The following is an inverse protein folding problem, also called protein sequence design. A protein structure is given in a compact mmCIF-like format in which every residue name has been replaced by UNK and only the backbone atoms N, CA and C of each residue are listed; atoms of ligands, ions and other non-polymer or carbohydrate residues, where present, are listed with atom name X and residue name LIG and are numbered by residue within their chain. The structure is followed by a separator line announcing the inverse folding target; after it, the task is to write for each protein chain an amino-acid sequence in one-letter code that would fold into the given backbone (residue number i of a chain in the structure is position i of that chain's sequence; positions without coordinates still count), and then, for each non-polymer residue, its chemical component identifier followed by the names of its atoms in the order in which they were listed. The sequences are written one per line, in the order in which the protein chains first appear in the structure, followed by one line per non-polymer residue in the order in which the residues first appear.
data_IF_678003536954
#
_entry.id   IF_678003536954
#
_cell.length_a   1.000
_cell.length_b   1.000
_cell.length_c   1.000
_cell.angle_alpha   90.00
_cell.angle_beta   90.00
_cell.angle_gamma   90.00
#
_symmetry.space_group_name_H-M   'P 1'
#
loop_
_entity.id
_entity.type
_entity.pdbx_description
1 polymer ?
#
# COMPACT_ATOMS: atom_id res chain seq x y z
N UNK A 1 -16.08 7.56 -3.71
CA UNK A 1 -16.02 6.58 -2.24
C UNK A 1 -15.28 5.50 -2.18
N UNK A 2 -13.91 5.17 -2.44
CA UNK A 2 -13.26 3.99 -2.59
C UNK A 2 -12.59 3.65 -1.19
N UNK A 3 -12.89 2.87 -0.53
CA UNK A 3 -12.41 2.58 1.11
C UNK A 3 -11.96 0.87 1.23
N UNK A 4 -11.19 0.37 0.87
CA UNK A 4 -10.50 -0.87 1.05
C UNK A 4 -9.05 -0.56 0.98
N UNK A 5 -9.38 -1.45 2.20
CA UNK A 5 -8.00 -1.77 3.15
C UNK A 5 -6.74 -2.00 1.46
N UNK A 6 -5.98 -2.08 1.82
CA UNK A 6 -5.04 -3.25 2.63
C UNK A 6 -3.31 -2.50 2.57
N UNK A 7 -2.76 -2.82 3.79
CA UNK A 7 -1.86 -3.19 4.30
C UNK A 7 -0.94 -4.11 2.86
N UNK A 8 0.23 -4.12 2.27
CA UNK A 8 1.55 -3.75 3.59
C UNK A 8 2.69 -3.42 2.60
N UNK A 9 3.73 -2.61 3.33
CA UNK A 9 5.16 -2.50 2.10
C UNK A 9 5.71 -3.86 1.99
N UNK A 10 5.79 -4.24 0.73
CA UNK A 10 7.22 -4.61 0.36
C UNK A 10 7.85 -4.34 0.69
N UNK A 11 8.73 -4.38 2.26
CA UNK A 11 10.35 -4.14 1.92
C UNK A 11 11.20 -4.92 1.75
N UNK A 12 11.86 -4.95 0.22
CA UNK A 12 12.90 -5.20 -0.06
C UNK A 12 14.71 -4.61 0.34
N UNK A 13 14.75 -6.03 0.87
CA UNK A 13 16.38 -5.92 1.12
C UNK A 13 17.30 -6.47 0.59
N UNK A 14 18.56 -5.48 0.14
CA UNK A 14 19.59 -6.15 -0.65
C UNK A 14 20.61 -6.82 0.46
N UNK A 15 20.34 -7.85 0.83
CA UNK A 15 21.79 -9.29 0.51
C UNK A 15 21.31 -9.91 1.63
N UNK A 16 21.40 -11.80 1.33
CA UNK A 16 20.52 -12.55 1.58
C UNK A 16 18.86 -13.14 1.40
N UNK A 17 18.43 -13.87 1.01
CA UNK A 17 17.16 -14.02 1.12
C UNK A 17 17.32 -15.15 2.81
N UNK A 18 16.15 -14.45 3.67
CA UNK A 18 15.72 -14.72 4.60
C UNK A 18 13.93 -14.05 4.68
N UNK A 19 13.32 -14.56 4.33
CA UNK A 19 12.14 -14.92 4.62
C UNK A 19 11.61 -15.12 5.93
N UNK A 20 11.86 -14.28 6.83
CA UNK A 20 11.39 -14.26 8.09
C UNK A 20 9.57 -13.62 8.60
N UNK A 21 8.78 -14.88 8.58
CA UNK A 21 7.45 -14.27 8.41
C UNK A 21 7.27 -14.63 10.87
N UNK A 22 7.30 -13.49 11.26
CA UNK A 22 7.47 -13.37 12.81
C UNK A 22 5.76 -13.84 12.50
N UNK A 23 5.89 -15.17 13.23
CA UNK A 23 4.40 -15.65 14.11
C UNK A 23 4.65 -16.04 15.33
N UNK A 24 4.09 -16.02 16.57
CA UNK A 24 3.96 -16.66 17.70
C UNK A 24 3.86 -18.18 17.30
N UNK A 25 4.63 -18.91 17.72
CA UNK A 25 5.20 -20.67 17.97
C UNK A 25 3.91 -21.78 17.24
N UNK A 26 2.38 -21.21 16.84
CA UNK A 26 2.16 -22.66 16.80
C UNK A 26 1.00 -22.18 15.33
N UNK A 27 1.24 -21.99 13.96
CA UNK A 27 0.49 -21.70 13.23
C UNK A 27 1.03 -22.23 11.47
N UNK A 28 0.60 -23.45 11.76
CA UNK A 28 1.47 -24.03 10.20
C UNK A 28 0.13 -24.39 9.04
N UNK A 29 -0.97 -23.35 9.09
CA UNK A 29 -1.81 -23.72 7.94
C UNK A 29 -2.38 -22.42 8.11
N UNK A 30 -2.17 -21.89 9.03
CA UNK A 30 -2.99 -20.41 8.93
C UNK A 30 -2.29 -19.21 8.62
N UNK A 31 -1.43 -19.03 8.02
CA UNK A 31 -0.11 -17.94 7.89
C UNK A 31 -0.58 -17.11 6.73
N UNK A 32 -1.31 -17.92 5.85
CA UNK A 32 -1.93 -17.21 4.43
C UNK A 32 -2.69 -16.08 4.83
N UNK A 33 -3.63 -16.11 5.81
CA UNK A 33 -4.54 -15.39 6.36
C UNK A 33 -4.24 -13.67 6.36
N UNK A 34 -2.88 -13.87 7.09
CA UNK A 34 -2.44 -12.47 7.43
C UNK A 34 -1.83 -11.89 6.52
N UNK A 35 -1.29 -12.28 5.41
CA UNK A 35 -0.66 -11.49 4.27
C UNK A 35 -1.60 -11.35 2.96
N UNK A 36 -2.86 -11.21 2.78
CA UNK A 36 -3.64 -11.59 2.29
C UNK A 36 -3.40 -11.22 0.97
N UNK A 37 -3.38 -9.44 0.73
CA UNK A 37 -3.16 -9.16 -0.54
C UNK A 37 -2.39 -9.74 -1.28
N UNK A 38 -0.94 -9.80 -0.41
CA UNK A 38 0.00 -10.27 -1.13
C UNK A 38 0.25 -11.81 -1.52
N UNK A 39 -0.22 -12.79 -1.03
CA UNK A 39 -0.33 -13.96 -1.18
C UNK A 39 -0.26 -14.69 -2.41
N UNK A 40 -0.47 -14.13 -3.74
CA UNK A 40 -0.01 -14.24 -4.93
C UNK A 40 1.27 -13.72 -5.37
N UNK A 41 2.10 -12.69 -4.53
CA UNK A 41 3.37 -12.18 -5.06
C UNK A 41 4.56 -12.84 -4.08
N UNK A 42 3.50 -12.79 -3.00
CA UNK A 42 5.64 -13.21 -1.99
C UNK A 42 5.60 -14.66 -2.54
N UNK A 43 5.00 -15.40 -3.10
CA UNK A 43 5.53 -16.99 -3.53
C UNK A 43 6.45 -16.55 -4.83
N UNK A 44 6.50 -15.37 -5.31
CA UNK A 44 7.40 -15.17 -6.34
C UNK A 44 8.48 -14.48 -6.65
N UNK A 45 8.57 -13.52 -4.86
CA UNK A 45 9.17 -12.86 -4.56
C UNK A 45 10.45 -13.26 -3.59
N UNK A 46 9.90 -14.55 -2.88
CA UNK A 46 10.95 -14.81 -1.40
C UNK A 46 12.12 -15.43 -1.78
N UNK A 47 12.44 -15.81 -2.53
CA UNK A 47 13.83 -16.46 -3.10
C UNK A 47 14.91 -15.51 -3.99
N UNK A 48 14.31 -14.28 -3.80
CA UNK A 48 14.93 -13.34 -4.83
C UNK A 48 15.66 -11.78 -3.82
N UNK A 49 14.51 -11.65 -2.84
CA UNK A 49 14.57 -10.47 -1.91
C UNK A 49 14.01 -11.21 -0.16
N UNK A 50 14.64 -10.75 0.85
CA UNK A 50 14.03 -10.61 2.12
C UNK A 50 12.41 -10.05 2.10
N UNK A 51 11.71 -10.30 2.49
CA UNK A 51 10.38 -9.80 2.37
C UNK A 51 10.06 -9.68 4.10
N UNK A 52 9.66 -8.08 4.39
CA UNK A 52 8.88 -7.19 5.26
C UNK A 52 7.42 -7.19 4.81
N UNK A 53 6.39 -8.00 5.65
CA UNK A 53 5.18 -7.39 5.33
C UNK A 53 4.11 -7.39 6.16
N UNK A 54 3.92 -5.97 6.68
CA UNK A 54 3.25 -5.43 7.63
C UNK A 54 2.13 -5.64 7.59
N UNK A 55 0.89 -6.00 8.49
CA UNK A 55 -0.66 -4.80 8.26
C UNK A 55 -0.40 -3.62 8.98
N UNK A 56 -0.98 -2.74 8.54
CA UNK A 56 -0.73 -1.05 8.68
C UNK A 56 -1.93 -1.09 10.42
N UNK A 57 -0.74 -0.36 11.22
CA UNK A 57 -1.54 -0.07 12.18
C UNK A 57 -2.70 0.48 12.11
N UNK A 58 -3.90 -0.17 13.04
CA UNK A 58 -5.45 0.52 12.68
C UNK A 58 -6.30 -0.34 11.71
N UNK A 59 -5.56 -1.85 10.99
CA UNK A 59 -5.96 -2.16 9.68
C UNK A 59 -5.78 -3.76 10.39
N UNK A 60 -6.40 -5.13 9.84
CA UNK A 60 -6.36 -6.07 10.00
C UNK A 60 -6.68 -6.25 11.73
N UNK A 61 -5.16 -7.25 11.98
CA UNK A 61 -5.18 -7.20 13.33
C UNK A 61 -4.24 -6.69 13.76
N UNK A 62 -3.90 -5.57 13.57
CA UNK A 62 -2.62 -5.06 14.25
C UNK A 62 -3.61 -3.49 14.78
N UNK A 63 -2.83 -3.33 16.10
CA UNK A 63 -3.31 -2.52 16.82
C UNK A 63 -3.78 -1.17 16.39
N UNK A 64 -4.49 -0.09 17.13
CA UNK A 64 -4.09 1.19 16.66
C UNK A 64 -2.99 1.99 16.93
N UNK A 65 -2.94 2.61 15.80
CA UNK A 65 -2.09 3.70 16.31
C UNK A 65 -1.94 4.91 17.31
N UNK A 66 -1.10 5.44 17.60
CA UNK A 66 -1.65 6.54 18.75
C UNK A 66 -2.21 8.03 17.72
N UNK A 67 -1.29 7.91 16.53
CA UNK A 67 -2.02 8.87 15.35
C UNK A 67 -1.93 8.28 14.28
N UNK A 68 -3.06 8.15 13.53
CA UNK A 68 -3.67 7.52 12.21
C UNK A 68 -2.95 8.77 10.74
N UNK A 69 -2.17 9.44 11.28
CA UNK A 69 -1.31 10.38 9.92
C UNK A 69 -0.27 9.56 9.58
N UNK A 70 -0.23 9.58 8.10
CA UNK A 70 0.58 9.06 7.29
C UNK A 70 2.20 8.56 7.92
N UNK A 71 2.88 9.50 8.95
CA UNK A 71 4.42 9.52 9.23
C UNK A 71 4.24 9.37 10.33
N UNK A 72 2.82 9.01 11.43
CA UNK A 72 3.27 8.19 12.56
C UNK A 72 3.16 6.63 12.57
N UNK A 73 2.14 6.32 11.65
CA UNK A 73 2.02 4.91 10.68
C UNK A 73 3.65 4.55 10.31
N UNK A 74 3.70 4.97 9.69
CA UNK A 74 5.03 4.47 8.41
C UNK A 74 6.65 4.40 9.57
N UNK A 75 6.39 5.41 10.26
CA UNK A 75 7.59 5.46 11.62
C UNK A 75 7.44 4.10 12.70
N UNK A 76 6.34 3.40 13.02
CA UNK A 76 6.03 2.62 13.34
C UNK A 76 6.38 1.05 12.67
N UNK A 77 5.75 1.30 11.26
CA UNK A 77 6.61 -0.15 10.28
C UNK A 77 7.83 0.14 10.23
N UNK A 78 8.51 0.89 10.47
CA UNK A 78 10.08 0.94 10.40
C UNK A 78 10.48 0.69 11.51
N UNK A 79 10.71 1.04 12.55
CA UNK A 79 10.47 0.53 14.00
C UNK A 79 10.22 -0.68 13.90
N UNK A 80 9.40 -1.43 13.67
CA UNK A 80 8.97 -2.97 13.52
C UNK A 80 10.40 -3.79 12.62
N UNK A 81 10.50 -3.04 11.17
CA UNK A 81 11.06 -3.34 10.31
C UNK A 81 12.77 -3.65 10.78
N UNK A 82 13.42 -2.37 11.58
CA UNK A 82 14.63 -2.36 11.76
C UNK A 82 14.73 -3.17 12.98
N UNK A 83 13.81 -3.87 13.93
CA UNK A 83 13.71 -4.87 15.03
C UNK A 83 13.92 -5.98 14.73
N UNK A 84 13.70 -6.66 13.35
CA UNK A 84 13.84 -7.56 12.81
C UNK A 84 14.77 -8.09 11.89
N UNK A 85 15.51 -6.74 11.32
CA UNK A 85 16.24 -6.63 10.06
C UNK A 85 17.58 -5.80 10.57
N UNK A 86 17.18 -5.12 11.24
CA UNK A 86 18.39 -4.02 12.03
C UNK A 86 18.42 -2.86 11.38
N UNK A 87 19.16 -1.62 11.67
CA UNK A 87 18.89 -0.16 11.81
C UNK A 87 19.33 0.14 10.09
N UNK A 88 20.49 -1.11 9.54
CA UNK A 88 21.62 0.02 8.94
C UNK A 88 21.37 -0.39 6.98
N UNK A 89 19.91 -1.61 7.01
CA UNK A 89 19.44 -2.58 6.03
C UNK A 89 18.62 -1.36 5.14
N UNK A 90 19.70 -1.37 3.57
CA UNK A 90 19.05 -1.00 2.84
C UNK A 90 17.15 -1.41 2.59
N UNK A 91 16.45 -0.52 2.35
CA UNK A 91 15.21 -0.89 1.96
C UNK A 91 14.74 -0.33 0.45
N UNK A 92 13.83 -1.47 -0.26
CA UNK A 92 13.16 -1.25 -1.39
C UNK A 92 11.55 -0.59 -0.96
N UNK A 93 11.06 0.45 -0.82
CA UNK A 93 9.90 0.08 -0.45
C UNK A 93 8.68 0.10 -1.62
N UNK A 94 7.64 -1.24 -1.35
CA UNK A 94 6.65 -0.93 -2.65
C UNK A 94 5.41 -1.02 -1.24
N UNK A 95 4.56 -0.32 -2.51
CA UNK A 95 2.86 -0.06 -1.03
C UNK A 95 1.62 -0.25 -2.16
N UNK A 96 0.83 -0.13 -1.37
CA UNK A 96 -0.48 -0.38 -2.22
C UNK A 96 -1.63 0.68 -1.48
N UNK A 97 -2.28 1.22 -2.58
CA UNK A 97 -3.36 2.38 -1.68
C UNK A 97 -3.07 2.87 -0.51
N UNK A 98 -3.57 3.26 0.56
CA UNK A 98 -3.04 3.29 1.91
C UNK A 98 -1.76 3.27 1.97
N UNK A 99 -1.11 2.11 1.90
CA UNK A 99 0.12 1.81 2.10
C UNK A 99 1.08 2.62 1.46
N UNK A 100 0.88 2.81 -0.09
CA UNK A 100 1.59 3.99 -1.06
C UNK A 100 1.21 5.13 -0.43
N UNK A 101 0.77 5.75 0.24
CA UNK A 101 0.01 6.84 1.22
C UNK A 101 1.52 7.15 1.81
N UNK A 102 1.57 5.93 3.11
CA UNK A 102 2.72 5.94 3.84
C UNK A 102 3.51 6.15 3.09
N UNK A 103 4.24 5.24 2.07
CA UNK A 103 5.70 5.57 1.66
C UNK A 103 5.79 6.53 1.40
N UNK A 104 4.59 7.60 0.41
CA UNK A 104 4.82 8.71 -0.01
C UNK A 104 5.58 9.78 0.90
N UNK A 105 4.68 9.59 2.03
CA UNK A 105 4.91 10.71 3.52
C UNK A 105 6.73 10.05 3.48
N UNK A 106 7.18 9.16 3.83
CA UNK A 106 7.93 9.08 4.65
C UNK A 106 9.06 9.07 3.58
N UNK A 107 9.51 9.10 2.48
CA UNK A 107 9.99 9.06 1.00
C UNK A 107 10.42 10.82 1.19
N UNK A 108 9.25 11.41 1.04
CA UNK A 108 9.24 13.06 1.36
C UNK A 108 10.21 13.41 2.50
N UNK A 109 9.99 12.88 3.18
CA UNK A 109 10.78 12.99 5.10
C UNK A 109 11.75 12.84 4.83
N UNK A 110 12.25 12.26 4.34
CA UNK A 110 13.81 11.20 4.07
C UNK A 110 14.53 11.22 5.26
N UNK A 111 13.82 10.83 6.33
CA UNK A 111 14.48 10.19 7.28
C UNK A 111 15.92 9.41 7.05
N UNK A 112 16.97 9.58 7.12
CA UNK A 112 17.91 9.04 7.08
C UNK A 112 18.33 7.42 7.50
N UNK A 113 17.09 7.08 8.80
CA UNK A 113 17.05 6.22 9.64
C UNK A 113 16.15 5.25 8.66
N UNK A 114 15.53 5.32 8.19
CA UNK A 114 14.91 4.15 7.52
C UNK A 114 14.92 3.99 6.08
N UNK A 115 16.61 4.27 5.08
CA UNK A 115 17.75 3.77 4.69
C UNK A 115 16.89 3.70 3.41
N UNK A 116 15.64 4.49 2.88
CA UNK A 116 14.95 3.66 1.46
C UNK A 116 15.96 3.68 0.56
N UNK A 117 15.91 3.07 -0.40
CA UNK A 117 16.66 3.65 -1.78
C UNK A 117 15.53 3.49 -3.25
N UNK A 118 14.55 2.65 -3.10
CA UNK A 118 13.78 3.04 -4.11
C UNK A 118 12.57 2.58 -3.34
N UNK A 119 11.78 3.34 -4.41
CA UNK A 119 9.80 3.25 -3.89
C UNK A 119 9.17 2.40 -5.25
N UNK A 120 7.94 1.65 -4.86
CA UNK A 120 6.97 1.16 -5.85
C UNK A 120 5.81 1.79 -5.20
N UNK A 121 5.05 2.83 -6.01
CA UNK A 121 3.95 3.26 -5.20
C UNK A 121 2.87 2.51 -6.55
N UNK A 122 1.58 2.10 -5.83
CA UNK A 122 0.60 1.22 -6.64
C UNK A 122 -0.70 2.34 -6.67
N UNK A 123 -1.34 1.90 -7.64
CA UNK A 123 -2.58 2.30 -8.05
C UNK A 123 -3.20 3.94 -6.91
N UNK A 124 -2.04 5.03 -7.02
CA UNK A 124 -2.24 6.38 -5.91
C UNK A 124 -2.14 7.61 -7.12
N UNK A 125 -2.64 8.51 -6.94
CA UNK A 125 -1.89 9.97 -6.92
C UNK A 125 -1.95 10.27 -5.71
N UNK A 126 -0.81 11.57 -5.30
CA UNK A 126 -0.68 11.93 -3.83
C UNK A 126 -2.19 12.67 -3.00
N UNK A 127 -2.21 12.24 -2.03
CA UNK A 127 -3.13 12.75 -1.15
C UNK A 127 -3.83 14.44 -1.06
N UNK A 128 -3.13 15.26 -1.19
CA UNK A 128 -3.81 16.71 -1.90
C UNK A 128 -4.13 16.37 -3.34
N UNK A 129 -3.46 15.87 -4.08
CA UNK A 129 -4.48 15.85 -5.47
C UNK A 129 -5.76 15.18 -5.70
N UNK A 130 -5.79 13.99 -4.64
CA UNK A 130 -6.84 13.18 -4.51
C UNK A 130 -7.80 13.43 -3.54
N UNK A 131 -7.71 14.29 -2.56
CA UNK A 131 -8.56 14.99 -1.34
C UNK A 131 -9.59 16.12 -1.90
N UNK A 132 -8.39 16.95 -2.58
CA UNK A 132 -9.62 17.90 -3.29
C UNK A 132 -10.27 17.77 -3.94
N UNK A 133 -11.08 16.62 -4.07
CA UNK A 133 -11.79 15.75 -4.82
C UNK A 133 -13.18 15.43 -3.78
N UNK A 134 -13.00 15.19 -2.18
CA UNK A 134 -13.75 14.34 -1.44
C UNK A 134 -14.18 14.88 -0.49
N UNK A 135 -15.16 14.24 0.17
CA UNK A 135 -16.35 14.63 1.08
C UNK A 135 -16.10 12.82 2.11
N UNK A 136 -16.53 13.37 3.75
CA UNK A 136 -16.49 12.47 4.95
C UNK A 136 -17.25 11.45 4.95
N UNK A 137 -16.57 9.90 4.82
CA UNK A 137 -16.88 8.86 5.28
C UNK A 137 -16.90 7.74 6.38
N UNK A 138 -16.93 8.49 7.85
CA UNK A 138 -17.09 7.89 8.56
C UNK A 138 -18.83 7.93 8.60
N UNK A 139 -19.65 8.48 8.30
CA UNK A 139 -21.25 8.43 8.89
C UNK A 139 -21.80 7.56 7.69
N UNK A 140 -21.29 6.87 6.85
CA UNK A 140 -21.73 6.29 6.16
C UNK A 140 -21.13 4.49 6.05
N UNK A 141 -20.08 4.51 7.14
CA UNK A 141 -19.26 2.86 7.37
C UNK A 141 -20.26 2.16 8.22
N UNK A 142 -20.63 3.06 9.13
CA UNK A 142 -21.32 2.87 10.62
C UNK A 142 -22.92 2.57 10.32
N UNK A 143 -23.40 3.19 9.40
CA UNK A 143 -24.93 2.81 8.92
C UNK A 143 -25.19 1.56 8.47
N UNK A 144 -24.28 1.25 7.41
CA UNK A 144 -23.95 0.26 6.27
C UNK A 144 -23.64 -1.58 6.97
N UNK A 145 -22.44 -1.28 7.97
CA UNK A 145 -22.10 -2.40 8.64
C UNK A 145 -20.72 -2.22 7.83
N UNK A 146 -19.80 -2.65 8.73
CA UNK A 146 -17.99 -1.99 7.68
C UNK A 146 -18.11 -3.42 6.70
N UNK A 147 -18.13 -4.85 7.10
CA UNK A 147 -18.16 -5.43 6.60
C UNK A 147 -19.14 -5.68 4.45
N UNK A 148 -20.37 -5.08 4.84
CA UNK A 148 -21.42 -5.00 4.04
C UNK A 148 -20.87 -3.90 3.09
N UNK A 149 -20.31 -2.87 3.53
CA UNK A 149 -19.93 -1.98 2.88
C UNK A 149 -18.58 -2.31 1.98
N UNK A 150 -17.88 -3.22 2.78
CA UNK A 150 -16.35 -3.40 1.86
C UNK A 150 -16.79 -4.49 1.01
N UNK A 151 -17.65 -5.15 1.00
CA UNK A 151 -18.33 -5.80 -0.32
C UNK A 151 -18.49 -5.16 -1.26
N UNK A 152 -19.00 -4.24 -0.99
CA UNK A 152 -19.93 -3.40 -2.03
C UNK A 152 -18.53 -2.60 -2.47
N UNK A 153 -17.90 -2.27 -1.89
CA UNK A 153 -16.84 -1.45 -2.74
C UNK A 153 -15.80 -2.28 -3.20
N UNK A 154 -15.46 -3.53 -3.00
CA UNK A 154 -14.90 -4.71 -3.44
C UNK A 154 -15.64 -4.63 -5.04
N UNK A 155 -16.59 -5.13 -4.70
CA UNK A 155 -17.28 -5.30 -6.27
C UNK A 155 -17.65 -4.36 -7.05
N UNK A 156 -17.26 -2.62 -6.66
CA UNK A 156 -17.49 -1.57 -7.77
C UNK A 156 -15.86 -1.03 -7.59
N UNK A 157 -15.35 -1.12 -7.19
CA UNK A 157 -13.88 -1.21 -7.72
C UNK A 157 -12.77 -1.84 -8.36
N UNK A 158 -13.01 -3.00 -7.90
CA UNK A 158 -12.22 -4.11 -9.16
C UNK A 158 -12.40 -4.04 -10.44
N UNK A 159 -11.50 -4.23 -11.09
CA UNK A 159 -11.56 -4.80 -12.96
C UNK A 159 -13.25 -5.24 -12.93
N UNK A 160 -13.15 -5.23 -14.48
CA UNK A 160 -14.01 -6.37 -15.34
C UNK A 160 -13.05 -7.72 -16.04
N UNK A 161 -11.52 -7.49 -15.98
CA UNK A 161 -11.31 -8.98 -16.33
C UNK A 161 -11.70 -10.07 -15.07
N UNK A 162 -12.09 -11.13 -15.68
CA UNK A 162 -12.94 -12.56 -15.07
C UNK A 162 -11.41 -13.54 -14.10
N UNK A 163 -10.44 -13.13 -15.09
CA UNK A 163 -9.49 -14.13 -14.31
C UNK A 163 -8.90 -13.57 -13.11
N UNK A 164 -8.81 -11.74 -13.67
CA UNK A 164 -8.10 -11.31 -11.94
C UNK A 164 -9.20 -11.07 -11.00
N UNK A 165 -10.50 -10.84 -11.43
CA UNK A 165 -11.65 -11.06 -10.19
C UNK A 165 -12.02 -12.24 -10.33
N UNK A 166 -11.29 -13.87 -10.46
CA UNK A 166 -11.38 -14.90 -9.67
C UNK A 166 -10.22 -15.07 -8.91
N UNK A 167 -8.59 -14.77 -9.51
CA UNK A 167 -7.20 -14.48 -8.62
C UNK A 167 -8.09 -13.75 -7.39
N UNK A 168 -8.61 -12.56 -7.19
CA UNK A 168 -8.92 -11.43 -6.08
C UNK A 168 -10.28 -12.62 -5.31
N UNK A 169 -10.89 -13.50 -5.94
CA UNK A 169 -11.77 -14.18 -4.92
C UNK A 169 -10.51 -15.69 -4.34
N UNK A 170 -9.99 -15.61 -4.52
CA UNK A 170 -9.12 -16.80 -4.32
C UNK A 170 -8.66 -16.80 -2.54
N UNK A 171 -8.95 -18.22 -2.07
CA UNK A 171 -8.24 -18.55 -1.09
C UNK A 171 -9.55 -17.71 0.07
N UNK A 172 -10.64 -17.62 -0.07
CA UNK A 172 -11.46 -17.23 0.66
C UNK A 172 -11.15 -15.48 1.11
N UNK A 173 -10.75 -14.52 0.17
CA UNK A 173 -10.06 -13.19 0.47
C UNK A 173 -10.73 -12.26 0.97
N UNK A 174 -12.03 -12.37 -0.25
CA UNK A 174 -13.09 -11.55 0.04
C UNK A 174 -14.01 -11.77 1.53
N UNK A 175 -14.33 -13.05 2.17
CA UNK A 175 -14.74 -13.30 3.06
C UNK A 175 -13.91 -12.58 4.35
N UNK A 176 -12.78 -12.71 4.29
CA UNK A 176 -11.48 -12.12 5.28
C UNK A 176 -11.52 -10.81 5.65
N UNK A 177 -11.47 -10.14 3.64
CA UNK A 177 -11.36 -8.76 3.79
C UNK A 177 -12.88 -7.77 5.02
N UNK A 178 -13.83 -9.02 4.30
CA UNK A 178 -15.49 -8.63 4.92
C UNK A 178 -15.15 -8.54 6.74
N UNK A 179 -14.38 -9.52 6.79
CA UNK A 179 -14.42 -9.86 8.50
C UNK A 179 -13.69 -9.07 9.11
N UNK A 180 -12.08 -8.32 8.61
CA UNK A 180 -11.52 -7.48 9.02
C UNK A 180 -12.02 -6.07 9.18
N UNK A 181 -12.63 -5.66 8.61
CA UNK A 181 -14.11 -4.40 8.76
C UNK A 181 -15.04 -4.55 9.21
N UNK A 182 -15.38 -5.59 9.51
CA UNK A 182 -16.77 -5.84 10.56
C UNK A 182 -15.98 -6.06 12.36
N UNK A 183 -14.37 -5.66 12.48
CA UNK A 183 -14.05 -5.37 13.14
C UNK A 183 -13.94 -3.71 14.27
N UNK A 184 -14.33 -3.53 15.45
CA UNK A 184 -14.53 -2.46 15.64
C UNK A 184 -13.48 -1.20 15.39
N UNK A 185 -12.10 -1.88 15.92
CA UNK A 185 -10.60 -1.46 15.88
C UNK A 185 -10.09 -1.05 14.23
N UNK A 186 -10.74 -2.02 13.39
CA UNK A 186 -10.47 -1.79 12.23
C UNK A 186 -11.18 -0.90 11.31
N UNK A 187 -12.97 -0.58 11.65
CA UNK A 187 -13.22 0.70 11.23
C UNK A 187 -12.78 1.73 12.09
N UNK A 188 -12.25 2.00 13.09
CA UNK A 188 -12.22 2.68 13.85
C UNK A 188 -10.75 3.56 13.17
N UNK A 189 -9.70 2.91 12.98
CA UNK A 189 -8.81 2.40 12.37
C UNK A 189 -8.70 3.59 11.07
N UNK A 190 -9.37 2.42 10.36
CA UNK A 190 -9.28 3.13 8.96
C UNK A 190 -10.39 4.35 8.92
N UNK A 191 -11.00 4.94 9.46
CA UNK A 191 -11.81 6.14 9.74
C UNK A 191 -10.81 7.27 9.37
N UNK A 192 -10.44 6.91 11.01
CA UNK A 192 -9.22 7.82 11.49
C UNK A 192 -7.82 7.94 10.44
N UNK A 193 -7.87 6.79 9.38
CA UNK A 193 -6.43 7.40 8.69
C UNK A 193 -7.36 8.02 7.73
N UNK A 194 -8.54 7.88 7.28
CA UNK A 194 -8.98 8.72 6.20
C UNK A 194 -9.36 10.30 6.58
N UNK A 195 -9.68 10.50 7.70
CA UNK A 195 -9.43 11.49 8.44
C UNK A 195 -8.32 12.36 8.35
N UNK A 196 -7.56 11.95 8.76
CA UNK A 196 -6.09 12.22 8.66
C UNK A 196 -5.58 12.88 7.32
N UNK A 197 -6.03 11.71 6.10
CA UNK A 197 -5.94 11.65 4.73
C UNK A 197 -6.56 13.06 4.28
N UNK A 198 -7.80 13.73 5.03
CA UNK A 198 -8.38 14.71 4.78
C UNK A 198 -7.92 16.35 4.77
N UNK A 199 -7.35 16.01 5.99
CA UNK A 199 -6.35 17.48 7.02
C UNK A 199 -5.19 17.06 6.92
N UNK A 200 -4.71 16.52 8.01
CA UNK A 200 -3.39 16.88 8.39
C UNK A 200 -2.19 16.29 7.63
N UNK A 201 -2.73 15.18 6.59
CA UNK A 201 -1.65 14.93 5.65
C UNK A 201 -2.01 15.96 4.31
N UNK A 202 -2.88 16.41 4.72
CA UNK A 202 -2.89 17.00 3.14
C UNK A 202 -2.34 18.49 3.52
N UNK A 203 -2.47 18.63 4.77
CA UNK A 203 -1.71 20.21 5.03
C UNK A 203 0.07 20.07 5.08
N UNK A 204 -0.02 19.14 5.34
CA UNK A 204 1.63 18.46 5.37
C UNK A 204 2.33 18.66 3.90
N UNK A 205 1.27 17.83 3.14
CA UNK A 205 1.54 17.86 1.86
C UNK A 205 1.58 19.65 0.88
N UNK A 206 0.81 19.66 1.06
CA UNK A 206 1.11 21.49 1.06
C UNK A 206 1.98 22.41 1.24
N UNK A 207 2.49 21.79 2.78
CA UNK A 207 3.65 23.08 2.84
C UNK A 207 4.89 22.01 2.45
N UNK A 208 5.19 20.58 1.71
CA UNK A 208 5.78 20.21 1.73
C UNK A 208 6.36 21.00 0.25
N UNK A 209 5.28 20.77 -0.90
CA UNK A 209 4.77 21.49 -2.34
C UNK A 209 5.52 22.89 -1.90
N UNK A 210 4.94 24.24 -1.13
CA UNK A 210 5.44 24.98 -0.62
C UNK A 210 7.19 25.34 -0.41
N UNK A 211 7.91 24.04 0.11
CA UNK A 211 8.86 24.02 0.37
C UNK A 211 9.80 23.99 -0.76
N UNK A 212 9.17 23.17 -2.05
CA UNK A 212 9.68 22.26 -2.49
C UNK A 212 10.61 20.88 -2.33
N UNK A 213 10.03 20.52 -1.06
CA UNK A 213 10.10 18.74 -0.73
C UNK A 213 9.57 18.07 -1.77
N UNK A 214 10.08 17.21 -2.25
CA UNK A 214 9.67 16.18 -3.28
C UNK A 214 10.61 15.06 -3.61
N UNK A 215 9.81 13.39 -4.03
CA UNK A 215 10.35 12.63 -3.87
C UNK A 215 11.63 12.77 -5.00
N UNK A 216 12.80 12.24 -3.98
CA UNK A 216 14.13 12.31 -4.47
C UNK A 216 14.82 11.18 -4.85
N UNK A 217 14.22 9.88 -4.50
CA UNK A 217 14.83 8.48 -4.70
C UNK A 217 14.16 7.83 -5.66
N UNK A 218 14.53 6.90 -6.46
CA UNK A 218 14.08 6.48 -7.78
C UNK A 218 12.72 5.63 -7.53
N UNK A 219 11.97 6.15 -8.53
CA UNK A 219 10.41 6.09 -7.63
C UNK A 219 9.64 5.34 -9.00
N UNK A 220 8.61 4.12 -8.71
CA UNK A 220 8.44 3.48 -9.74
C UNK A 220 6.97 3.69 -9.33
N UNK A 221 5.69 4.17 -10.32
CA UNK A 221 4.25 4.07 -10.23
C UNK A 221 3.73 3.45 -11.04
N UNK A 222 3.17 2.34 -10.56
CA UNK A 222 2.14 0.84 -10.97
C UNK A 222 0.94 1.57 -10.92
N UNK A 223 0.24 2.16 -11.97
CA UNK A 223 -1.47 2.03 -11.98
C UNK A 223 -2.15 1.37 -13.18
N UNK A 224 -3.28 1.33 -12.67
CA UNK A 224 -4.93 0.91 -13.86
C UNK A 224 -4.77 1.87 -14.48
N UNK A 225 -4.78 1.18 -15.82
CA UNK A 225 -4.93 2.76 -17.51
C UNK A 225 -6.44 2.90 -17.52
N UNK A 226 -7.21 2.16 -17.02
CA UNK A 226 -8.68 1.93 -17.47
C UNK A 226 -9.44 2.49 -15.90
N UNK A 227 -8.94 2.84 -14.88
CA UNK A 227 -9.75 2.92 -13.68
C UNK A 227 -8.69 4.28 -13.07
N UNK A 228 -7.70 3.87 -12.35
CA UNK A 228 -6.93 5.49 -11.94
C UNK A 228 -6.67 6.16 -13.26
N UNK A 229 -6.13 5.53 -14.30
CA UNK A 229 -5.85 6.45 -15.27
C UNK A 229 -7.17 7.55 -16.12
N UNK A 230 -8.09 6.58 -15.97
CA UNK A 230 -9.17 7.53 -16.66
C UNK A 230 -9.38 8.88 -15.22
N UNK A 231 -9.36 9.22 -14.46
CA UNK A 231 -9.29 10.30 -13.61
C UNK A 231 -8.13 11.11 -13.45
N UNK A 232 -7.06 10.66 -13.85
CA UNK A 232 -6.25 11.37 -13.73
C UNK A 232 -5.03 10.75 -15.03
N UNK A 233 -3.96 12.24 -15.28
CA UNK A 233 -3.01 11.66 -16.01
C UNK A 233 -2.27 11.67 -14.52
N UNK A 234 -1.54 10.03 -14.74
CA UNK A 234 -1.12 9.68 -13.73
C UNK A 234 0.40 10.10 -13.69
N UNK A 235 1.14 10.08 -14.94
CA UNK A 235 2.41 10.92 -15.11
C UNK A 235 2.38 12.04 -14.68
N UNK A 236 1.53 12.78 -15.35
CA UNK A 236 2.38 14.52 -15.72
C UNK A 236 1.87 14.28 -13.98
N UNK A 237 0.68 13.84 -13.63
CA UNK A 237 0.63 14.09 -11.77
C UNK A 237 1.90 14.20 -11.09
N UNK A 238 2.21 12.72 -10.81
CA UNK A 238 3.73 12.17 -10.60
C UNK A 238 4.74 13.03 -10.75
N UNK A 239 5.21 13.90 -11.74
CA UNK A 239 5.97 14.28 -12.15
C UNK A 239 6.17 15.57 -11.63
N UNK A 240 4.63 16.57 -11.02
CA UNK A 240 5.37 17.21 -10.06
C UNK A 240 5.69 16.92 -8.80
N UNK A 241 5.63 16.09 -8.46
CA UNK A 241 5.97 15.51 -6.73
C UNK A 241 7.33 15.34 -6.86
N UNK A 242 7.89 14.27 -7.89
CA UNK A 242 9.21 14.06 -8.40
C UNK A 242 10.61 14.66 -8.76
N UNK A 243 11.41 14.90 -8.03
CA UNK A 243 12.49 15.56 -8.04
C UNK A 243 13.80 14.35 -8.56
N UNK A 244 13.53 13.46 -8.63
CA UNK A 244 14.16 12.23 -8.90
C UNK A 244 14.16 11.18 -10.10
N UNK A 245 14.64 10.15 -10.16
CA UNK A 245 14.32 9.01 -11.39
C UNK A 245 12.70 8.79 -11.22
N UNK A 246 11.60 8.67 -11.93
CA UNK A 246 10.57 8.73 -12.47
C UNK A 246 10.12 7.94 -13.58
N UNK A 247 9.52 6.23 -12.94
CA UNK A 247 8.98 5.65 -13.81
C UNK A 247 7.59 5.57 -13.56
N UNK A 248 7.04 5.25 -14.86
CA UNK A 248 5.53 4.95 -14.34
C UNK A 248 4.98 3.60 -15.85
N UNK A 249 3.85 3.01 -14.92
CA UNK A 249 3.18 1.87 -16.12
C UNK A 249 1.95 1.87 -15.84
N UNK A 250 1.28 2.09 -16.89
CA UNK A 250 -0.37 1.72 -17.23
C UNK A 250 -0.61 0.42 -16.94
N UNK A 251 -1.19 -0.51 -15.89
CA UNK A 251 -1.42 -1.72 -16.23
C UNK A 251 -2.69 -1.68 -17.20
N UNK A 252 -3.02 -2.55 -17.81
CA UNK A 252 -3.83 -3.09 -19.11
C UNK A 252 -5.55 -3.05 -19.08
N UNK A 253 -6.03 -2.73 -20.14
CA UNK A 253 -7.24 -2.25 -19.43
C UNK A 253 -7.72 -3.99 -18.84
N UNK A 254 -9.37 -3.78 -18.22
CA UNK A 254 -9.36 -5.25 -17.51
C UNK A 254 -9.35 -5.05 -16.10
N UNK A 255 -8.07 -4.55 -15.62
CA UNK A 255 -7.63 -4.89 -14.20
C UNK A 255 -7.97 -3.22 -13.70
N UNK A 256 -8.80 -3.36 -12.40
CA UNK A 256 -9.27 -2.11 -11.50
C UNK A 256 -8.07 -1.71 -10.72
N UNK A 257 -8.92 -1.44 -9.56
CA UNK A 257 -7.34 -0.84 -8.49
C UNK A 257 -6.54 -1.93 -7.42
N UNK A 258 -7.49 -3.15 -7.61
CA UNK A 258 -6.42 -4.47 -6.45
C UNK A 258 -5.17 -4.74 -7.76
N UNK A 259 -4.25 -4.60 -7.73
CA UNK A 259 -3.31 -4.72 -8.47
C UNK A 259 -2.96 -6.01 -8.26
N UNK A 260 -2.17 -6.00 -6.83
CA UNK A 260 -1.85 -7.03 -6.11
C UNK A 260 -2.33 -8.77 -6.81
N UNK A 261 -3.85 -8.41 -6.68
CA UNK A 261 -4.36 -9.23 -6.27
C UNK A 261 -5.44 -9.75 -7.52
N UNK A 262 -5.81 -8.93 -8.69
CA UNK A 262 -6.55 -8.47 -10.39
C UNK A 262 -5.29 -9.15 -11.44
N UNK A 263 -3.66 -9.06 -11.05
CA UNK A 263 -2.96 -9.09 -12.16
C UNK A 263 -1.42 -9.51 -11.29
N UNK A 264 -1.65 -10.10 -10.66
CA UNK A 264 -0.33 -10.86 -9.56
C UNK A 264 0.78 -10.94 -10.19
N UNK A 265 0.68 -11.10 -11.68
CA UNK A 265 2.09 -11.47 -12.04
C UNK A 265 2.53 -10.75 -12.86
N UNK A 266 1.71 -10.07 -13.38
CA UNK A 266 2.61 -8.59 -13.94
C UNK A 266 3.13 -7.70 -12.81
N UNK A 267 2.30 -7.67 -11.94
CA UNK A 267 2.58 -6.60 -10.71
C UNK A 267 4.32 -7.56 -10.16
N UNK A 268 3.88 -8.88 -10.02
CA UNK A 268 5.51 -9.57 -9.20
C UNK A 268 6.31 -9.12 -10.28
N UNK A 269 6.15 -9.65 -12.08
CA UNK A 269 7.24 -9.23 -13.03
C UNK A 269 7.78 -7.40 -12.62
N UNK A 270 6.75 -6.95 -12.14
CA UNK A 270 7.53 -5.10 -12.27
C UNK A 270 7.89 -4.58 -10.92
N UNK A 271 7.83 -5.80 -10.28
CA UNK A 271 8.38 -5.59 -8.72
C UNK A 271 9.88 -5.82 -8.72
N UNK A 272 10.15 -7.18 -9.68
CA UNK A 272 11.01 -7.94 -10.10
C UNK A 272 12.37 -7.21 -10.53
N UNK A 273 11.52 -6.33 -11.62
CA UNK A 273 12.45 -5.50 -12.58
C UNK A 273 12.79 -4.65 -11.68
N UNK A 274 12.02 -4.09 -10.74
CA UNK A 274 12.71 -2.91 -9.93
C UNK A 274 13.67 -3.38 -9.18
N UNK A 275 13.58 -4.34 -8.43
CA UNK A 275 14.77 -4.98 -7.49
C UNK A 275 15.75 -5.12 -8.52
N UNK A 276 15.92 -5.75 -9.51
CA UNK A 276 16.99 -6.04 -10.06
C UNK A 276 17.64 -4.71 -10.86
N UNK A 277 16.74 -3.37 -10.84
CA UNK A 277 17.31 -2.09 -11.76
C UNK A 277 18.34 -1.80 -10.46
N UNK A 278 18.15 -1.96 -8.78
CA UNK A 278 18.38 -1.01 -7.79
C UNK A 278 19.65 -1.61 -7.45
N UNK A 279 19.66 -3.44 -7.33
CA UNK A 279 20.59 -4.07 -7.17
C UNK A 279 21.89 -4.01 -7.78
N UNK A 280 22.01 -3.14 -8.79
CA UNK A 280 23.03 -3.14 -9.64
C UNK A 280 23.47 -1.99 -9.20
#
# INVERSE_FOLDING_TARGET
MGLAQCSAVCMGTLNRPTCQFFLPKQAHLSCLTRLIRWRHIVPQLKDKISLFIPELPGYGFSSLPPKSDKRTVGNLIFEALQDVFGKDRPVIYCGHDRGARVGHRLIVDNNPAHNIKSAILMDIVPTLEQFRAFANPKAVIEQMGGGYWTEANLARVKGGNEQGIASFKKDGAWDHYCYQFSMPDCISGSCADYQAGATIDVEEQEADQEAGRMLKIPTFVIYSASNLGRMHDVPEVWEKWNDGELKTYGVPDGYGHFLPEECPDIIAQKVIERIDDVGK
#
